data_IF_890103543320
#
_entry.id   IF_890103543320
#
_cell.length_a   1.000
_cell.length_b   1.000
_cell.length_c   1.000
_cell.angle_alpha   90.00
_cell.angle_beta   90.00
_cell.angle_gamma   90.00
#
_symmetry.space_group_name_H-M   'P 1'
#
loop_
_entity.id
_entity.type
_entity.pdbx_description
1 polymer ?
#
# COMPACT_ATOMS: atom_id res chain seq x y z
N UNK A 1 18.44 -9.74 -19.61
CA UNK A 1 17.86 -9.23 -19.00
C UNK A 1 16.00 -9.09 -18.57
N UNK A 2 16.63 -9.24 -16.57
CA UNK A 2 15.10 -9.36 -16.19
C UNK A 2 14.22 -8.27 -16.89
N UNK A 3 13.33 -8.53 -17.00
CA UNK A 3 12.00 -7.47 -17.81
C UNK A 3 12.07 -6.56 -16.07
N UNK A 4 12.20 -5.06 -16.16
CA UNK A 4 12.07 -4.82 -14.90
C UNK A 4 10.33 -4.50 -14.56
N UNK A 5 10.04 -5.03 -13.41
CA UNK A 5 8.81 -5.00 -13.05
C UNK A 5 7.63 -3.64 -12.57
N UNK A 6 6.80 -3.36 -13.46
CA UNK A 6 6.38 -1.93 -13.33
C UNK A 6 5.50 -2.48 -11.98
N UNK A 7 5.81 -1.97 -10.81
CA UNK A 7 5.04 -1.75 -9.50
C UNK A 7 4.34 -0.24 -9.18
N UNK A 8 3.35 -0.78 -8.94
CA UNK A 8 2.38 0.44 -8.45
C UNK A 8 2.13 0.69 -7.44
N UNK A 9 2.23 1.67 -6.55
CA UNK A 9 1.86 2.60 -5.12
C UNK A 9 1.07 1.67 -4.40
N UNK A 10 0.06 0.64 -5.21
CA UNK A 10 -1.33 -0.05 -4.48
C UNK A 10 -0.23 -1.36 -4.12
N UNK A 11 0.53 -2.31 -5.56
CA UNK A 11 1.74 -2.85 -4.83
C UNK A 11 2.18 -3.01 -3.70
N UNK A 12 2.95 -1.22 -3.48
CA UNK A 12 3.82 -1.60 -2.50
C UNK A 12 3.22 -1.45 -1.02
N UNK A 13 2.03 -0.65 -1.01
CA UNK A 13 0.78 -0.79 -0.16
C UNK A 13 0.57 -2.27 0.58
N UNK A 14 -0.01 -2.85 -0.68
CA UNK A 14 -0.42 -4.29 -0.62
C UNK A 14 1.05 -4.91 -0.11
N UNK A 15 2.31 -4.95 -0.21
CA UNK A 15 3.47 -5.81 0.27
C UNK A 15 3.66 -5.41 1.67
N UNK A 16 3.67 -4.01 1.98
CA UNK A 16 3.44 -3.36 3.69
C UNK A 16 2.92 -4.28 4.14
N UNK A 17 1.32 -4.17 4.04
CA UNK A 17 0.45 -4.66 5.01
C UNK A 17 0.43 -6.32 5.11
N UNK A 18 0.95 -6.72 3.85
CA UNK A 18 1.59 -8.75 4.01
C UNK A 18 2.81 -8.78 5.17
N UNK A 19 3.63 -8.07 4.62
CA UNK A 19 4.63 -7.89 5.38
C UNK A 19 4.61 -7.63 7.51
N UNK A 20 3.65 -6.67 7.41
CA UNK A 20 3.15 -6.02 9.08
C UNK A 20 3.01 -7.43 9.67
N UNK A 21 1.70 -7.64 8.95
CA UNK A 21 0.95 -9.08 9.38
C UNK A 21 1.76 -9.95 9.55
N UNK A 22 2.55 -10.43 8.77
CA UNK A 22 3.06 -11.86 8.90
C UNK A 22 4.58 -11.81 9.84
N UNK A 23 5.20 -10.64 10.32
CA UNK A 23 6.29 -10.15 10.90
C UNK A 23 5.58 -9.37 12.19
N UNK A 24 4.75 -8.90 12.53
CA UNK A 24 4.28 -7.60 13.52
C UNK A 24 5.31 -6.99 13.86
N UNK A 25 6.61 -6.41 12.82
CA UNK A 25 6.93 -4.83 12.74
C UNK A 25 7.31 -4.77 11.21
N UNK A 26 7.13 -3.13 11.28
CA UNK A 26 7.33 -2.67 9.72
C UNK A 26 8.93 -3.27 8.97
N UNK A 27 9.66 -3.36 7.78
CA UNK A 27 10.32 -3.56 7.53
C UNK A 27 11.73 -3.11 7.43
N UNK A 28 12.69 -3.57 8.15
CA UNK A 28 13.89 -2.87 8.68
C UNK A 28 14.78 -1.87 8.10
N UNK A 29 14.28 -1.87 6.27
CA UNK A 29 14.67 -0.82 5.40
C UNK A 29 14.21 -0.70 3.95
N UNK A 30 13.95 -0.25 3.42
CA UNK A 30 13.45 0.09 1.91
C UNK A 30 13.89 -1.00 1.13
N UNK A 31 15.56 -1.02 1.39
CA UNK A 31 16.52 -1.93 0.48
C UNK A 31 15.91 -3.55 1.05
N UNK A 32 15.65 -3.66 2.07
CA UNK A 32 15.15 -4.98 2.63
C UNK A 32 13.91 -5.38 1.82
N UNK A 33 12.85 -4.33 2.03
CA UNK A 33 11.61 -4.51 1.85
C UNK A 33 11.68 -5.19 0.11
N UNK A 34 12.41 -3.96 -0.34
CA UNK A 34 12.60 -4.06 -2.25
C UNK A 34 13.01 -5.10 -2.76
N UNK A 35 14.38 -5.97 -1.86
CA UNK A 35 14.85 -7.07 -2.10
C UNK A 35 14.03 -8.14 -2.41
N UNK A 36 13.13 -8.32 -1.03
CA UNK A 36 12.16 -9.27 -0.41
C UNK A 36 10.77 -9.31 -1.69
N UNK A 37 10.50 -8.02 -1.86
CA UNK A 37 9.58 -8.01 -2.89
C UNK A 37 9.78 -8.46 -4.18
N UNK A 38 11.30 -8.08 -4.83
CA UNK A 38 11.75 -8.43 -5.90
C UNK A 38 11.56 -7.24 -6.79
N UNK A 39 11.45 -6.24 -6.60
CA UNK A 39 11.58 -4.82 -6.91
C UNK A 39 13.22 -3.72 -6.99
N UNK A 40 12.92 -3.25 -7.76
CA UNK A 40 14.10 -1.60 -6.98
C UNK A 40 13.91 -0.79 -6.19
N UNK A 41 14.85 -0.86 -5.37
CA UNK A 41 14.17 0.72 -4.15
C UNK A 41 14.30 1.63 -4.63
N UNK A 42 14.85 2.25 -6.19
CA UNK A 42 14.33 3.61 -6.55
C UNK A 42 12.77 3.43 -6.90
N UNK A 43 12.04 2.49 -7.44
CA UNK A 43 10.57 2.44 -7.44
C UNK A 43 10.25 2.87 -6.55
N UNK A 44 10.55 2.04 -5.21
CA UNK A 44 9.81 2.94 -3.86
C UNK A 44 9.92 4.17 -3.77
N UNK A 45 10.84 5.42 -3.94
CA UNK A 45 10.74 6.52 -3.99
C UNK A 45 10.33 7.18 -4.51
N UNK A 46 9.72 6.29 -6.29
CA UNK A 46 8.63 6.91 -7.14
C UNK A 46 7.88 6.94 -6.52
N UNK A 47 7.05 6.31 -5.46
CA UNK A 47 5.65 6.44 -4.78
C UNK A 47 5.90 6.92 -3.47
N UNK A 48 6.49 6.96 -2.83
CA UNK A 48 6.70 7.21 -1.09
C UNK A 48 7.98 7.45 -0.90
N UNK A 49 7.96 8.29 -0.08
CA UNK A 49 9.31 8.98 0.56
C UNK A 49 9.91 7.86 1.97
N UNK A 50 8.67 7.20 2.57
CA UNK A 50 9.38 6.37 3.51
C UNK A 50 8.08 5.30 4.16
N UNK A 51 8.56 4.88 4.93
CA UNK A 51 7.15 3.92 5.28
C UNK A 51 5.71 4.58 5.69
N UNK A 52 6.41 5.72 6.87
CA UNK A 52 5.04 6.16 7.32
C UNK A 52 4.01 6.80 6.30
N UNK A 53 4.44 7.33 5.11
CA UNK A 53 3.48 7.51 4.15
C UNK A 53 3.21 6.35 3.00
N UNK A 54 3.40 5.18 3.46
CA UNK A 54 2.75 4.12 3.41
C UNK A 54 1.54 3.88 4.17
N UNK A 55 1.69 4.20 5.45
CA UNK A 55 0.77 3.91 6.15
C UNK A 55 -0.10 5.20 6.23
N UNK A 56 -0.06 6.10 6.04
CA UNK A 56 -0.50 7.25 5.10
C UNK A 56 -1.73 6.82 3.90
N UNK A 57 -1.03 6.29 3.38
CA UNK A 57 -1.27 5.60 1.59
C UNK A 57 -2.44 4.72 2.37
N UNK A 58 -2.27 3.56 3.15
CA UNK A 58 -3.18 2.81 3.62
C UNK A 58 -4.61 3.40 4.29
N UNK A 59 -4.01 4.28 4.76
CA UNK A 59 -5.67 5.05 5.76
C UNK A 59 -6.51 5.25 4.82
N UNK A 60 -5.96 6.41 3.77
CA UNK A 60 -6.00 6.92 2.45
C UNK A 60 -7.31 5.85 1.63
N UNK A 61 -6.48 4.69 1.34
CA UNK A 61 -7.13 3.47 0.51
C UNK A 61 -8.27 3.24 1.66
N UNK A 62 -8.36 3.06 2.37
CA UNK A 62 -9.67 2.49 3.32
C UNK A 62 -10.53 3.19 3.58
N UNK A 63 -10.14 4.84 3.59
CA UNK A 63 -11.21 5.94 3.58
C UNK A 63 -11.74 5.57 2.31
N UNK A 64 -10.98 5.88 1.29
CA UNK A 64 -11.32 6.03 -0.42
C UNK A 64 -12.45 4.61 -0.64
N UNK A 65 -12.11 3.21 0.55
CA UNK A 65 -12.86 2.47 0.21
C UNK A 65 -14.19 2.49 0.93
N UNK A 66 -13.94 2.80 2.07
CA UNK A 66 -15.18 2.94 3.19
C UNK A 66 -16.29 4.25 2.15
N UNK A 67 -15.94 5.04 1.96
CA UNK A 67 -16.65 6.47 1.29
C UNK A 67 -17.56 5.18 0.05
N UNK A 68 -16.70 5.01 -1.00
CA UNK A 68 -16.88 4.17 -2.07
C UNK A 68 -17.90 2.86 -1.70
N UNK A 69 -18.02 2.38 -0.89
CA UNK A 69 -19.07 1.46 -0.32
C UNK A 69 -20.29 1.55 0.51
N UNK A 70 -19.96 3.10 1.16
CA UNK A 70 -21.28 4.11 1.58
C UNK A 70 -21.73 4.17 0.12
N UNK A 71 -21.33 4.92 -0.57
CA UNK A 71 -22.02 5.39 -1.57
C UNK A 71 -22.78 4.51 -2.70
N UNK A 72 -22.26 3.28 -3.07
CA UNK A 72 -22.89 2.38 -3.63
C UNK A 72 -23.91 1.79 -2.79
N UNK A 73 -24.44 1.62 -1.49
CA UNK A 73 -25.73 1.59 -0.56
C UNK A 73 -26.59 2.41 -0.47
N UNK A 74 -27.80 1.63 -1.34
CA UNK A 74 -29.25 2.62 -1.34
C UNK A 74 -29.42 2.86 0.26
N UNK A 75 -29.40 2.18 0.83
CA UNK A 75 -29.43 2.34 2.25
C UNK A 75 -28.84 3.80 2.88
N UNK A 76 -27.52 3.89 3.24
CA UNK A 76 -26.95 4.91 3.39
C UNK A 76 -27.43 6.10 2.70
N UNK A 77 -27.95 6.24 1.27
CA UNK A 77 -28.30 7.12 0.06
C UNK A 77 -30.12 7.60 0.83
N UNK A 78 -30.50 6.94 1.53
CA UNK A 78 -31.71 6.95 2.00
C UNK A 78 -31.67 7.44 3.78
N UNK A 79 -30.46 7.44 4.67
CA UNK A 79 -29.98 7.27 6.20
C UNK A 79 -30.55 8.78 6.20
N UNK A 80 -31.48 8.78 7.13
CA UNK A 80 -31.59 10.64 7.76
C UNK A 80 -31.29 10.52 9.36
#
# INVERSE_FOLDING_TARGET
>A
MAKKKNITASNIISFYMDYVLEHNEQPKSVYAFAKENNFEEAKFYEHFGNFEAIEKGIFKAFYDNTINALEASEDYQNFE
#
